data_IF_478811282207
#
_entry.id   IF_478811282207
#
_cell.length_a   1.000
_cell.length_b   1.000
_cell.length_c   1.000
_cell.angle_alpha   90.00
_cell.angle_beta   90.00
_cell.angle_gamma   90.00
#
_symmetry.space_group_name_H-M   'P 1'
#
loop_
_entity.id
_entity.type
_entity.pdbx_description
1 polymer ?
#
# COMPACT_ATOMS: atom_id res chain seq x y z
N UNK A 1 12.49 37.46 -15.92
CA UNK A 1 10.83 36.48 -15.98
C UNK A 1 10.66 35.37 -15.76
N UNK A 2 10.81 34.62 -14.79
CA UNK A 2 10.58 33.11 -14.48
C UNK A 2 9.85 32.84 -15.74
N UNK A 3 9.97 31.63 -16.27
CA UNK A 3 9.20 31.17 -17.15
C UNK A 3 8.11 30.91 -16.39
N UNK A 4 6.58 30.77 -17.28
CA UNK A 4 5.66 30.53 -16.75
C UNK A 4 5.79 28.60 -16.79
N UNK A 5 5.70 27.84 -15.24
CA UNK A 5 5.78 26.73 -14.71
C UNK A 5 4.17 26.20 -15.32
N UNK A 6 4.10 25.50 -16.48
CA UNK A 6 3.07 24.72 -17.38
C UNK A 6 3.07 23.90 -16.13
N UNK A 7 1.71 23.68 -15.53
CA UNK A 7 1.07 22.67 -14.86
C UNK A 7 1.64 21.37 -15.53
N UNK A 8 2.35 20.57 -14.74
CA UNK A 8 2.40 19.41 -15.16
C UNK A 8 1.63 18.15 -15.29
N UNK A 9 0.74 17.86 -15.92
CA UNK A 9 0.14 16.57 -16.36
C UNK A 9 -0.35 15.83 -15.10
N UNK A 10 -1.86 16.15 -13.92
CA UNK A 10 -2.04 15.90 -13.24
C UNK A 10 -1.83 13.98 -13.07
N UNK A 11 -0.83 13.17 -12.23
CA UNK A 11 -0.34 11.91 -12.76
C UNK A 11 -1.83 11.07 -12.53
N UNK A 12 -2.24 10.40 -13.41
CA UNK A 12 -3.56 8.98 -12.86
C UNK A 12 -2.89 7.80 -11.91
N UNK A 13 -2.09 7.81 -11.77
CA UNK A 13 -1.57 6.82 -10.86
C UNK A 13 -0.19 7.68 -9.47
N UNK A 14 -0.70 7.54 -8.17
CA UNK A 14 0.56 7.78 -7.29
C UNK A 14 1.06 6.42 -6.24
N UNK A 15 2.49 6.12 -6.51
CA UNK A 15 2.75 5.02 -6.02
C UNK A 15 3.67 5.57 -4.75
N UNK A 16 3.00 4.92 -3.51
CA UNK A 16 3.19 5.34 -2.51
C UNK A 16 4.34 4.02 -1.78
N UNK A 17 5.21 4.14 -1.21
CA UNK A 17 6.66 3.47 -1.10
C UNK A 17 6.90 4.11 0.46
N UNK A 18 6.40 3.25 1.35
CA UNK A 18 6.92 3.19 2.54
C UNK A 18 8.45 2.55 2.93
N UNK A 19 9.22 3.43 3.56
CA UNK A 19 10.52 2.72 4.01
C UNK A 19 11.03 3.25 5.14
N UNK A 20 12.33 2.43 5.48
CA UNK A 20 12.87 2.42 6.74
C UNK A 20 13.96 1.79 7.07
N UNK A 21 15.43 2.25 6.81
CA UNK A 21 16.62 2.01 6.35
C UNK A 21 16.72 0.91 5.36
N UNK A 22 16.40 1.46 4.34
CA UNK A 22 16.40 0.47 3.08
C UNK A 22 17.20 1.30 1.94
N UNK A 23 18.32 2.04 2.71
CA UNK A 23 19.32 2.67 1.75
C UNK A 23 20.06 1.65 0.56
N UNK A 24 20.03 0.36 1.15
CA UNK A 24 20.90 -0.72 -0.33
C UNK A 24 19.60 -0.79 -1.26
N UNK A 25 18.03 -0.84 -0.93
CA UNK A 25 17.05 -1.39 -1.81
C UNK A 25 16.29 -0.82 -2.53
N UNK A 26 16.15 0.70 -1.84
CA UNK A 26 15.73 2.08 -3.13
C UNK A 26 16.09 2.08 -4.35
N UNK A 27 17.28 2.15 -4.71
CA UNK A 27 17.76 2.34 -5.77
C UNK A 27 17.00 1.00 -6.83
N UNK A 28 17.40 -0.43 -6.62
CA UNK A 28 16.79 -0.94 -7.32
C UNK A 28 15.28 -1.41 -7.56
N UNK A 29 14.39 -1.01 -5.98
CA UNK A 29 13.01 -0.71 -6.37
C UNK A 29 12.53 0.44 -7.08
N UNK A 30 13.43 1.28 -7.17
CA UNK A 30 13.15 2.65 -8.09
C UNK A 30 13.08 2.17 -9.83
N UNK A 31 14.43 1.70 -9.57
CA UNK A 31 14.72 1.31 -10.80
C UNK A 31 13.71 0.31 -11.63
N UNK A 32 13.36 -0.80 -10.55
CA UNK A 32 11.92 -1.68 -11.54
C UNK A 32 10.53 -0.98 -11.93
N UNK A 33 10.33 0.12 -10.73
CA UNK A 33 9.26 1.09 -10.50
C UNK A 33 9.29 1.73 -12.18
N UNK A 34 10.11 2.76 -12.35
CA UNK A 34 10.57 3.32 -13.59
C UNK A 34 10.75 2.56 -14.83
N UNK A 35 11.24 1.63 -14.82
CA UNK A 35 10.83 0.67 -15.90
C UNK A 35 9.51 -0.39 -16.19
N UNK A 36 8.92 -0.40 -15.31
CA UNK A 36 7.55 -1.08 -15.19
C UNK A 36 6.22 -0.19 -15.61
N UNK A 37 6.50 0.77 -15.02
CA UNK A 37 5.34 2.04 -15.69
C UNK A 37 5.52 3.43 -16.74
N UNK A 38 6.60 2.93 -16.75
CA UNK A 38 7.29 3.55 -18.21
C UNK A 38 5.98 3.87 -19.28
N UNK A 39 4.92 2.29 -19.20
CA UNK A 39 4.15 2.68 -20.74
C UNK A 39 2.89 2.81 -19.71
N UNK A 40 2.52 3.12 -18.66
CA UNK A 40 1.23 3.29 -17.90
C UNK A 40 0.62 4.81 -17.78
N UNK A 41 1.46 5.59 -18.38
CA UNK A 41 0.39 7.03 -18.41
C UNK A 41 1.60 7.92 -17.19
N UNK A 42 0.88 8.97 -17.13
CA UNK A 42 1.82 9.96 -16.54
C UNK A 42 1.41 9.09 -14.98
N UNK A 43 2.75 8.89 -13.76
CA UNK A 43 2.50 8.56 -12.50
C UNK A 43 3.59 9.26 -11.64
N UNK A 44 3.46 9.33 -10.71
CA UNK A 44 3.86 9.82 -9.59
C UNK A 44 4.93 8.74 -8.75
N UNK A 45 6.05 8.71 -7.94
CA UNK A 45 6.58 8.18 -6.71
C UNK A 45 6.97 8.51 -5.23
N UNK A 46 5.91 8.60 -4.45
CA UNK A 46 5.90 9.11 -3.50
C UNK A 46 6.72 8.33 -2.32
N UNK A 47 7.92 8.31 -1.87
CA UNK A 47 9.03 7.50 -0.77
C UNK A 47 8.02 8.08 0.34
N UNK A 48 8.13 7.61 1.25
CA UNK A 48 7.76 8.08 2.41
C UNK A 48 8.49 7.36 3.49
N UNK A 49 9.92 8.42 4.23
CA UNK A 49 10.52 7.94 4.80
C UNK A 49 10.08 7.82 6.30
N UNK A 50 9.84 6.70 7.40
CA UNK A 50 9.40 6.61 8.51
C UNK A 50 10.64 7.26 9.37
N UNK A 51 11.33 7.78 9.24
CA UNK A 51 12.52 8.62 9.82
C UNK A 51 13.85 7.17 10.34
N UNK A 52 14.50 6.51 8.25
CA UNK A 52 15.34 6.46 8.89
C UNK A 52 16.68 7.26 9.20
N UNK A 53 17.77 6.70 9.95
CA UNK A 53 19.05 6.57 10.62
C UNK A 53 20.33 6.43 9.70
N UNK A 54 19.71 5.78 8.34
CA UNK A 54 20.67 5.26 7.29
C UNK A 54 20.92 6.50 5.89
N UNK A 55 21.83 5.92 5.16
CA UNK A 55 21.45 6.52 4.33
C UNK A 55 20.03 6.58 3.19
N UNK A 56 19.18 6.08 3.55
CA UNK A 56 17.51 6.20 3.10
C UNK A 56 17.65 7.36 2.30
N UNK A 57 17.07 8.46 3.03
CA UNK A 57 16.93 9.92 2.55
C UNK A 57 17.65 10.09 1.62
N UNK A 58 18.95 10.44 1.55
CA UNK A 58 20.15 10.87 0.69
C UNK A 58 19.85 10.00 -0.60
N UNK A 59 19.78 8.94 -0.73
CA UNK A 59 19.64 7.80 -1.92
C UNK A 59 18.62 8.34 -2.75
N UNK A 60 17.51 8.50 -1.93
CA UNK A 60 16.41 8.88 -2.71
C UNK A 60 16.25 10.21 -3.22
N UNK A 61 16.63 11.51 -2.58
CA UNK A 61 16.80 12.87 -2.63
C UNK A 61 18.14 12.26 -4.18
N UNK A 62 18.88 11.78 -4.41
CA UNK A 62 19.60 11.85 -5.69
C UNK A 62 19.08 11.24 -6.19
N UNK A 63 18.18 10.12 -6.33
CA UNK A 63 16.75 9.90 -7.57
C UNK A 63 16.07 10.77 -7.59
N UNK A 64 15.87 11.54 -7.01
CA UNK A 64 14.48 12.83 -7.24
C UNK A 64 14.94 13.67 -7.84
N UNK A 65 16.46 14.07 -7.80
CA UNK A 65 17.00 14.99 -8.75
C UNK A 65 17.44 14.73 -9.65
N UNK A 66 17.48 13.23 -10.73
CA UNK A 66 17.50 13.00 -12.10
C UNK A 66 15.97 12.52 -12.79
N UNK A 67 14.92 12.02 -11.61
CA UNK A 67 13.88 11.95 -12.40
C UNK A 67 12.58 12.56 -11.43
N UNK A 68 12.15 13.47 -11.80
CA UNK A 68 10.93 14.40 -11.57
C UNK A 68 9.80 13.77 -11.20
N UNK A 69 9.35 12.30 -11.75
CA UNK A 69 8.16 11.44 -10.91
C UNK A 69 8.95 11.47 -9.32
N UNK A 70 10.08 11.38 -8.75
CA UNK A 70 10.09 10.49 -7.45
C UNK A 70 9.71 11.81 -6.68
N UNK A 71 9.36 11.79 -5.67
CA UNK A 71 9.07 12.71 -4.56
C UNK A 71 9.22 11.56 -3.19
N UNK A 72 10.42 12.57 -2.20
CA UNK A 72 10.04 12.17 -0.84
C UNK A 72 9.25 12.82 0.27
N UNK A 73 8.78 12.65 1.01
CA UNK A 73 8.01 12.24 2.30
C UNK A 73 8.58 12.15 3.57
N UNK A 74 9.17 12.87 4.53
CA UNK A 74 9.87 12.44 5.79
C UNK A 74 9.04 12.35 6.92
N UNK A 75 8.92 11.15 7.80
CA UNK A 75 9.31 12.08 9.12
C UNK A 75 9.84 12.16 10.30
N UNK A 76 10.13 12.53 11.20
CA UNK A 76 10.72 12.91 12.06
C UNK A 76 11.38 12.26 12.86
N UNK A 77 10.28 10.55 12.98
CA UNK A 77 10.77 9.76 13.61
C UNK A 77 9.80 8.37 13.03
N UNK A 78 10.16 7.33 13.52
CA UNK A 78 9.76 6.07 13.29
C UNK A 78 8.01 6.24 13.80
N UNK A 79 7.01 6.25 13.11
CA UNK A 79 5.74 6.31 13.27
C UNK A 79 4.97 4.95 12.75
N UNK A 80 5.76 3.77 12.39
CA UNK A 80 5.31 3.12 11.61
C UNK A 80 4.43 2.51 10.14
N UNK A 81 4.48 2.07 9.60
CA UNK A 81 4.12 1.70 7.93
C UNK A 81 2.77 2.28 8.07
N UNK A 82 1.91 1.79 8.99
CA UNK A 82 0.52 2.30 8.31
C UNK A 82 0.22 3.64 8.33
N UNK A 83 0.75 4.55 9.25
CA UNK A 83 1.15 6.12 9.43
C UNK A 83 2.13 6.47 8.09
N UNK A 84 3.10 5.69 7.84
CA UNK A 84 3.91 6.05 6.74
C UNK A 84 3.18 6.05 5.06
N UNK A 85 2.62 4.70 5.07
CA UNK A 85 1.19 4.55 4.22
C UNK A 85 0.57 6.01 3.99
N UNK A 86 -0.57 6.01 5.24
CA UNK A 86 -1.45 7.46 5.33
C UNK A 86 -0.34 8.57 4.76
N UNK A 87 0.64 8.75 5.28
CA UNK A 87 1.31 9.98 4.96
C UNK A 87 1.42 10.36 3.84
N UNK A 88 1.73 8.95 2.96
CA UNK A 88 1.98 9.12 1.34
C UNK A 88 0.75 9.28 0.69
N UNK A 89 -0.63 8.64 1.24
CA UNK A 89 -1.98 8.97 0.77
C UNK A 89 -2.25 10.26 0.63
N UNK A 90 -1.97 11.17 2.16
CA UNK A 90 -2.03 12.32 2.16
C UNK A 90 -1.29 12.96 0.74
N UNK A 91 0.28 12.99 0.96
CA UNK A 91 1.12 13.97 -0.16
C UNK A 91 0.28 13.59 -1.98
N UNK A 92 0.06 12.13 -1.97
CA UNK A 92 -0.03 11.71 -3.46
C UNK A 92 -1.15 12.57 -4.17
N UNK A 93 -0.62 12.84 -5.39
CA UNK A 93 -1.75 13.80 -6.43
C UNK A 93 -2.69 13.16 -7.43
N UNK A 94 -2.34 11.72 -7.49
CA UNK A 94 -3.41 10.79 -8.32
C UNK A 94 -4.75 10.78 -7.68
N UNK A 95 -5.91 9.90 -8.24
CA UNK A 95 -6.97 9.38 -7.84
C UNK A 95 -7.12 8.34 -7.60
N UNK A 96 -6.01 7.29 -8.25
CA UNK A 96 -5.72 6.44 -7.96
C UNK A 96 -4.31 5.96 -7.06
N UNK A 97 -3.92 5.11 -5.90
CA UNK A 97 -3.02 5.43 -5.04
C UNK A 97 -2.74 3.76 -5.39
N UNK A 98 -1.37 3.47 -5.78
CA UNK A 98 -0.71 2.04 -5.58
C UNK A 98 0.07 1.77 -3.67
N UNK A 99 0.32 1.23 -3.62
CA UNK A 99 1.24 0.73 -2.57
C UNK A 99 1.99 0.05 -2.67
N UNK A 100 3.46 -0.10 -2.31
CA UNK A 100 4.24 -0.78 -2.24
C UNK A 100 5.60 -0.68 -0.89
N UNK A 101 5.97 -2.03 -1.12
CA UNK A 101 6.94 -2.28 0.28
C UNK A 101 8.56 -2.25 -0.38
N UNK A 102 9.39 -1.06 0.33
CA UNK A 102 10.61 -1.03 -0.10
C UNK A 102 12.02 -1.65 0.06
N UNK A 103 11.71 -3.31 0.01
CA UNK A 103 12.43 -4.04 0.68
C UNK A 103 12.56 -5.36 -1.06
N UNK A 104 11.84 -4.53 -2.04
CA UNK A 104 12.05 -5.47 -3.75
C UNK A 104 11.40 -6.72 -3.56
N UNK A 105 10.53 -7.06 -2.46
CA UNK A 105 10.05 -8.37 -3.01
C UNK A 105 8.71 -8.15 -3.84
N UNK A 106 7.90 -6.77 -4.17
CA UNK A 106 6.63 -7.07 -4.98
C UNK A 106 6.92 -6.16 -5.95
N UNK A 107 6.80 -6.82 -7.15
CA UNK A 107 6.66 -6.17 -8.42
C UNK A 107 6.03 -4.91 -9.01
N UNK A 108 5.94 -3.53 -8.94
CA UNK A 108 5.32 -3.03 -9.73
C UNK A 108 4.94 -3.51 -11.43
N UNK A 109 4.89 -3.97 -12.02
CA UNK A 109 4.23 -4.65 -13.20
C UNK A 109 3.10 -5.04 -13.06
N UNK A 110 2.77 -5.31 -11.68
CA UNK A 110 1.04 -5.97 -11.02
C UNK A 110 0.12 -4.39 -11.39
N UNK A 111 0.91 -3.51 -11.10
CA UNK A 111 0.02 -2.15 -10.76
C UNK A 111 -0.86 -1.63 -12.10
N UNK A 112 -0.16 -1.87 -13.22
CA UNK A 112 -1.13 -1.58 -14.56
C UNK A 112 -2.40 -2.28 -14.44
N UNK A 113 -2.00 -3.36 -14.42
CA UNK A 113 -3.46 -4.87 -14.62
C UNK A 113 -4.65 -4.62 -13.41
N UNK A 114 -3.74 -4.27 -12.18
CA UNK A 114 -4.89 -3.52 -11.06
C UNK A 114 -5.67 -2.44 -11.79
N UNK A 115 -4.94 -1.44 -12.18
CA UNK A 115 -5.40 -0.24 -12.57
C UNK A 115 -6.67 -0.30 -13.49
N UNK A 116 -6.05 -1.33 -14.51
CA UNK A 116 -7.29 -1.56 -15.07
C UNK A 116 -8.30 -2.07 -15.11
N UNK A 117 -8.26 -3.32 -13.88
CA UNK A 117 -9.69 -3.99 -13.15
C UNK A 117 -10.17 -2.92 -12.32
N UNK A 118 -9.65 -1.85 -11.80
CA UNK A 118 -10.07 -0.77 -10.67
C UNK A 118 -10.80 0.19 -11.72
N UNK A 119 -10.03 0.78 -12.66
CA UNK A 119 -11.29 1.03 -13.92
C UNK A 119 -12.48 0.85 -14.67
N UNK A 120 -12.25 -0.47 -15.01
CA UNK A 120 -13.21 -1.42 -15.34
C UNK A 120 -14.25 -1.50 -14.77
N UNK A 121 -14.33 -1.40 -13.46
CA UNK A 121 -14.94 -1.83 -12.59
C UNK A 121 -16.73 -1.04 -12.10
N UNK A 122 -17.41 -1.71 -12.22
CA UNK A 122 -18.97 -0.83 -12.16
C UNK A 122 -19.59 -0.39 -10.87
N UNK A 123 -20.31 0.76 -10.71
CA UNK A 123 -20.66 1.11 -9.17
C UNK A 123 -19.44 1.38 -8.37
N UNK A 124 -19.32 0.99 -7.37
CA UNK A 124 -18.13 1.09 -6.28
C UNK A 124 -16.94 1.23 -6.76
N UNK A 125 -15.72 2.27 -6.35
CA UNK A 125 -14.72 1.67 -6.90
C UNK A 125 -13.83 0.72 -5.97
N UNK A 126 -13.16 -0.25 -6.26
CA UNK A 126 -13.29 -1.68 -5.84
C UNK A 126 -11.33 -0.75 -4.67
N UNK A 127 -11.22 -1.99 -3.42
CA UNK A 127 -9.86 -1.94 -3.63
C UNK A 127 -10.03 -2.99 -4.30
N UNK A 128 -8.01 -3.55 -4.68
CA UNK A 128 -7.71 -4.31 -5.54
C UNK A 128 -6.91 -4.67 -4.74
N UNK A 129 -6.86 -5.87 -3.91
CA UNK A 129 -5.68 -6.36 -3.29
C UNK A 129 -5.02 -7.30 -3.67
N UNK A 130 -3.16 -7.06 -3.86
CA UNK A 130 -2.73 -8.34 -4.19
C UNK A 130 -2.36 -9.32 -3.13
N UNK A 131 -2.63 -10.68 -4.16
CA UNK A 131 -2.40 -12.29 -3.67
C UNK A 131 -1.36 -13.14 -4.10
N UNK A 132 -0.26 -12.76 -3.07
CA UNK A 132 1.33 -13.46 -3.75
C UNK A 132 1.09 -14.76 -4.10
N UNK A 133 1.05 -15.35 -5.18
CA UNK A 133 1.03 -16.85 -6.08
C UNK A 133 1.95 -17.63 -5.21
N UNK A 134 3.18 -17.34 -5.11
CA UNK A 134 4.23 -17.96 -4.61
C UNK A 134 4.85 -17.74 -3.79
N UNK A 135 5.07 -18.07 -2.21
CA UNK A 135 5.47 -17.89 -1.05
C UNK A 135 6.69 -18.81 -0.60
N UNK A 136 8.35 -18.33 -0.40
CA UNK A 136 9.51 -19.05 -0.97
C UNK A 136 9.63 -18.69 1.01
N UNK A 137 8.03 -19.30 1.50
CA UNK A 137 8.34 -19.00 2.83
C UNK A 137 8.54 -20.77 3.82
N UNK A 138 9.36 -20.86 4.96
CA UNK A 138 9.61 -22.07 5.72
C UNK A 138 8.21 -22.66 5.76
N UNK A 139 8.50 -23.99 5.99
CA UNK A 139 6.77 -25.20 6.14
C UNK A 139 5.93 -24.04 7.52
N UNK A 140 6.61 -24.67 8.30
CA UNK A 140 6.07 -24.00 9.81
C UNK A 140 5.25 -22.48 9.70
N UNK A 141 6.34 -21.68 8.56
CA UNK A 141 5.76 -20.37 8.83
C UNK A 141 4.29 -20.14 7.58
N UNK A 142 4.29 -20.57 6.93
CA UNK A 142 2.99 -21.15 6.04
C UNK A 142 2.27 -21.57 7.08
N UNK A 143 2.06 -22.87 7.49
CA UNK A 143 0.90 -22.99 8.38
C UNK A 143 0.61 -21.94 9.20
N UNK A 144 1.20 -21.15 9.90
CA UNK A 144 0.61 -20.53 11.21
C UNK A 144 -0.15 -19.44 10.33
N UNK A 145 0.67 -18.72 9.00
CA UNK A 145 0.18 -17.70 8.38
C UNK A 145 -1.42 -18.11 7.63
N UNK A 146 -1.58 -19.99 7.17
CA UNK A 146 -2.56 -20.21 6.74
C UNK A 146 -3.51 -20.17 7.87
N UNK A 147 -3.71 -20.06 9.50
CA UNK A 147 -4.52 -20.39 10.11
C UNK A 147 -4.65 -19.44 10.99
N UNK A 148 -3.94 -18.42 10.88
CA UNK A 148 -4.12 -16.52 11.35
C UNK A 148 -5.19 -16.20 10.24
N UNK A 149 -4.37 -16.59 9.14
CA UNK A 149 -5.75 -15.83 7.59
C UNK A 149 -7.02 -16.38 8.21
N UNK A 150 -7.20 -17.78 8.25
CA UNK A 150 -8.40 -18.57 8.18
C UNK A 150 -9.72 -17.99 9.24
N UNK A 151 -8.49 -18.19 10.31
CA UNK A 151 -9.54 -17.00 11.48
C UNK A 151 -10.09 -16.08 11.41
N UNK A 152 -9.16 -15.18 10.93
CA UNK A 152 -9.18 -13.51 10.45
C UNK A 152 -10.36 -13.75 9.70
N UNK A 153 -10.13 -14.67 8.31
CA UNK A 153 -11.27 -14.11 7.30
C UNK A 153 -12.44 -14.92 7.74
N UNK A 154 -12.57 -15.99 8.12
CA UNK A 154 -14.07 -16.12 9.09
C UNK A 154 -14.49 -15.55 10.15
N UNK A 155 -13.70 -14.69 10.88
CA UNK A 155 -14.50 -13.46 11.73
C UNK A 155 -14.36 -12.20 11.33
N UNK A 156 -13.57 -11.45 10.12
CA UNK A 156 -13.91 -10.36 9.36
C UNK A 156 -14.89 -10.74 8.28
N UNK A 157 -14.82 -11.87 7.83
CA UNK A 157 -16.09 -12.15 6.34
C UNK A 157 -15.15 -11.20 5.71
N UNK A 158 -14.08 -11.05 4.97
CA UNK A 158 -13.42 -10.17 4.12
C UNK A 158 -12.62 -10.59 3.10
N UNK A 159 -12.93 -12.47 2.76
CA UNK A 159 -12.69 -12.98 1.48
C UNK A 159 -11.16 -12.82 1.08
N UNK A 160 -10.38 -12.01 1.41
CA UNK A 160 -8.80 -11.84 1.24
C UNK A 160 -8.18 -12.61 1.49
N UNK A 161 -7.11 -13.55 0.97
CA UNK A 161 -6.34 -14.29 1.21
C UNK A 161 -4.84 -14.55 1.66
N UNK A 162 -4.67 -13.27 1.55
CA UNK A 162 -3.12 -12.81 1.86
C UNK A 162 -3.18 -10.92 2.26
N UNK A 163 -3.88 -10.47 3.35
CA UNK A 163 -3.64 -9.35 3.74
C UNK A 163 -2.50 -8.36 4.03
N UNK A 164 -1.65 -9.60 4.33
CA UNK A 164 0.00 -8.99 4.70
C UNK A 164 0.46 -8.54 3.28
N UNK A 165 0.20 -8.79 2.14
CA UNK A 165 0.47 -8.24 1.07
C UNK A 165 0.96 -7.11 0.66
N UNK A 166 1.94 -6.03 0.33
CA UNK A 166 2.00 -4.80 0.57
C UNK A 166 1.58 -4.33 -0.90
N UNK A 167 1.11 -4.96 -1.74
CA UNK A 167 0.36 -4.36 -3.10
C UNK A 167 -0.97 -4.47 -3.07
N UNK A 168 -1.59 -3.09 -3.11
CA UNK A 168 -2.62 -2.53 -2.90
C UNK A 168 -2.98 -1.79 -3.72
N UNK A 169 -4.39 -1.55 -4.26
CA UNK A 169 -3.96 -0.26 -5.36
C UNK A 169 -6.30 0.20 -4.94
N UNK A 170 -5.80 1.22 -4.56
CA UNK A 170 -7.36 2.59 -4.18
C UNK A 170 -7.47 3.98 -4.81
N UNK A 171 -8.98 4.10 -4.74
CA UNK A 171 -8.59 5.71 -5.01
C UNK A 171 -8.90 5.93 -3.60
N UNK A 172 -7.94 7.07 -3.74
CA UNK A 172 -6.61 8.66 -2.57
C UNK A 172 -8.48 8.60 -1.44
N UNK A 173 -9.52 8.73 -2.16
CA UNK A 173 -10.37 9.62 -1.30
C UNK A 173 -11.34 8.51 -0.55
N UNK A 174 -11.20 7.33 -0.86
CA UNK A 174 -12.01 6.27 -0.38
C UNK A 174 -11.11 6.00 0.89
N UNK A 175 -9.38 5.16 0.99
CA UNK A 175 -8.78 5.79 1.73
C UNK A 175 -8.64 6.40 2.20
N UNK A 176 -8.47 7.75 2.37
CA UNK A 176 -8.73 8.87 3.35
C UNK A 176 -9.81 9.29 4.44
N UNK A 177 -10.93 8.20 3.83
CA UNK A 177 -12.31 8.05 4.88
C UNK A 177 -12.16 6.89 5.81
N UNK A 178 -11.25 6.29 5.84
CA UNK A 178 -11.14 4.98 7.16
C UNK A 178 -9.99 5.38 7.80
N UNK A 179 -10.66 4.77 9.01
CA UNK A 179 -9.54 5.03 10.66
C UNK A 179 -8.38 4.71 10.16
N UNK A 180 -7.29 5.57 11.17
CA UNK A 180 -5.83 4.90 10.76
C UNK A 180 -5.76 4.92 12.20
N UNK A 181 -4.75 3.74 12.16
CA UNK A 181 -4.07 3.04 13.65
C UNK A 181 -2.92 2.16 12.70
N UNK A 182 -2.00 2.01 14.03
CA UNK A 182 -0.99 0.75 13.36
C UNK A 182 -1.36 -0.47 13.24
N UNK A 183 -0.69 -1.33 11.88
CA UNK A 183 -1.10 -2.46 11.65
C UNK A 183 -2.78 -2.44 11.06
N UNK A 184 -3.35 -0.93 10.32
CA UNK A 184 -4.49 -0.64 9.99
C UNK A 184 -4.33 -1.82 8.27
N UNK A 185 -3.37 -1.43 7.77
CA UNK A 185 -2.66 -2.03 6.09
C UNK A 185 -3.08 -3.29 5.75
N UNK A 186 -3.09 -3.82 7.03
CA UNK A 186 -3.45 -5.73 7.43
C UNK A 186 -4.96 -5.82 6.78
N UNK A 187 -5.88 -5.11 7.60
CA UNK A 187 -7.51 -4.99 7.49
C UNK A 187 -7.73 -3.85 6.71
N UNK A 188 -7.05 -3.70 6.03
CA UNK A 188 -7.38 -2.70 4.50
C UNK A 188 -8.92 -3.52 3.81
N UNK A 189 -8.68 -4.71 3.75
CA UNK A 189 -10.14 -5.28 2.74
C UNK A 189 -10.89 -5.39 3.69
N UNK A 190 -11.11 -5.19 5.17
CA UNK A 190 -11.93 -5.79 6.08
C UNK A 190 -12.55 -4.38 6.13
N UNK A 191 -12.13 -3.27 5.86
CA UNK A 191 -12.34 -1.75 6.61
C UNK A 191 -12.78 -1.02 4.82
N UNK A 192 -12.48 -1.59 3.91
CA UNK A 192 -13.50 -1.03 2.61
C UNK A 192 -14.07 -1.94 2.39
N UNK A 193 -14.24 -3.14 2.70
CA UNK A 193 -15.86 -3.69 2.42
C UNK A 193 -16.30 -2.59 3.82
N UNK A 194 -16.59 -2.85 4.86
CA UNK A 194 -17.45 -2.38 5.67
C UNK A 194 -17.66 -0.92 5.37
N UNK A 195 -17.16 -0.34 4.47
CA UNK A 195 -17.83 1.09 3.79
C UNK A 195 -18.25 1.01 2.35
N UNK A 196 -18.38 -0.44 2.36
CA UNK A 196 -19.36 -0.55 1.01
C UNK A 196 -18.61 -0.87 -0.24
N UNK A 197 -16.92 -0.76 -0.16
CA UNK A 197 -16.34 -1.03 -1.36
C UNK A 197 -16.44 -2.60 -1.62
N UNK A 198 -16.21 -2.73 -2.99
CA UNK A 198 -15.95 -4.18 -3.30
C UNK A 198 -14.62 -4.66 -3.40
N UNK A 199 -14.35 -5.85 -3.30
CA UNK A 199 -12.73 -6.42 -2.70
C UNK A 199 -12.64 -7.34 -4.53
N UNK A 200 -11.57 -6.80 -5.35
CA UNK A 200 -10.86 -7.49 -6.00
C UNK A 200 -9.16 -8.11 -5.93
N UNK A 201 -9.61 -9.83 -5.94
CA UNK A 201 -8.42 -10.43 -5.27
C UNK A 201 -7.52 -10.24 -6.43
N UNK A 202 -6.31 -9.82 -6.89
CA UNK A 202 -5.09 -9.79 -8.19
C UNK A 202 -4.15 -10.63 -7.69
N UNK A 203 -3.70 -11.99 -8.64
CA UNK A 203 -2.57 -12.50 -8.45
C UNK A 203 -1.28 -11.64 -8.10
N UNK A 204 -0.30 -11.65 -7.72
CA UNK A 204 0.77 -10.83 -7.96
C UNK A 204 1.95 -11.76 -7.50
N UNK A 205 2.94 -11.11 -8.47
CA UNK A 205 4.39 -11.59 -8.46
C UNK A 205 4.96 -11.43 -7.32
N UNK A 206 5.59 -12.55 -6.63
CA UNK A 206 6.94 -12.21 -5.02
C UNK A 206 8.29 -12.73 -5.62
N UNK A 207 9.38 -11.77 -4.99
CA UNK A 207 10.30 -12.22 -4.76
C UNK A 207 10.80 -12.16 -3.53
N UNK A 208 12.44 -12.79 -3.60
CA UNK A 208 13.37 -12.70 -2.46
C UNK A 208 13.56 -11.71 -2.00
N UNK A 209 13.42 -10.76 -0.73
CA UNK A 209 14.30 -9.77 -0.57
C UNK A 209 15.61 -9.93 -1.08
N UNK A 210 15.86 -8.64 -1.73
CA UNK A 210 17.23 -8.18 -2.19
C UNK A 210 18.23 -7.83 -1.18
N UNK A 211 18.06 -7.16 -0.09
CA UNK A 211 18.97 -7.01 1.18
C UNK A 211 18.66 -6.80 2.40
N UNK A 212 19.08 -7.14 3.45
CA UNK A 212 18.53 -7.19 5.00
C UNK A 212 17.66 -8.30 5.59
N UNK A 213 17.89 -7.95 7.19
CA UNK A 213 17.33 -9.00 7.79
C UNK A 213 15.67 -8.56 8.05
N UNK A 214 14.74 -9.40 8.37
CA UNK A 214 13.25 -8.83 8.79
C UNK A 214 13.49 -8.18 10.11
N UNK A 215 12.80 -7.13 10.39
CA UNK A 215 12.93 -6.50 11.52
C UNK A 215 12.10 -6.98 12.66
N UNK A 216 11.25 -8.09 12.54
CA UNK A 216 10.26 -8.16 13.59
C UNK A 216 10.32 -9.67 14.60
N UNK A 217 9.83 -9.74 14.91
CA UNK A 217 9.86 -10.76 16.12
C UNK A 217 8.63 -11.55 16.20
N UNK A 218 8.44 -12.67 16.05
CA UNK A 218 7.02 -13.37 16.07
C UNK A 218 6.16 -13.22 16.71
N UNK A 219 6.41 -13.75 18.05
CA UNK A 219 5.44 -13.75 19.13
C UNK A 219 4.93 -12.48 20.21
N UNK A 220 5.71 -11.25 19.44
CA UNK A 220 5.10 -10.10 20.26
C UNK A 220 3.58 -9.67 19.14
N UNK A 221 4.84 -9.76 17.85
CA UNK A 221 3.52 -9.52 16.59
C UNK A 221 2.18 -10.19 17.06
N UNK A 222 2.02 -11.69 16.79
CA UNK A 222 0.77 -12.21 17.05
C UNK A 222 -0.41 -11.68 18.30
N UNK A 223 0.26 -11.58 19.07
CA UNK A 223 -0.89 -10.66 20.72
C UNK A 223 -0.95 -9.56 20.30
N UNK A 224 -0.43 -8.74 19.36
CA UNK A 224 -0.28 -7.37 18.66
C UNK A 224 -1.79 -7.48 17.64
N UNK A 225 -1.37 -8.70 16.50
CA UNK A 225 -2.03 -8.72 15.76
C UNK A 225 -3.10 -9.77 16.25
N UNK A 226 -3.76 -9.95 17.78
CA UNK A 226 -5.31 -10.06 18.27
C UNK A 226 -5.90 -8.94 18.96
N UNK A 227 -5.28 -8.04 19.39
CA UNK A 227 -5.77 -6.97 19.99
C UNK A 227 -6.23 -6.03 19.20
N UNK A 228 -5.42 -5.85 18.00
CA UNK A 228 -6.32 -5.22 16.29
C UNK A 228 -7.08 -5.76 15.82
N UNK A 229 -7.30 -6.92 15.66
CA UNK A 229 -8.16 -8.08 14.87
C UNK A 229 -10.07 -7.86 15.67
N UNK A 230 -9.67 -7.93 17.47
CA UNK A 230 -10.93 -7.51 18.36
C UNK A 230 -11.51 -6.15 18.42
N UNK A 231 -10.29 -5.41 17.80
CA UNK A 231 -10.65 -3.73 17.51
C UNK A 231 -11.21 -3.25 16.38
N UNK A 232 -10.56 -3.64 14.85
CA UNK A 232 -11.54 -3.50 14.11
C UNK A 232 -12.75 -4.67 13.51
N UNK A 233 -12.66 -5.70 14.93
CA UNK A 233 -14.37 -6.57 14.91
C UNK A 233 -15.54 -5.41 15.27
N UNK A 234 -14.91 -4.68 16.47
CA UNK A 234 -15.37 -3.44 16.93
C UNK A 234 -16.27 -2.42 16.07
N UNK A 235 -14.91 -2.03 15.44
CA UNK A 235 -15.08 -0.84 14.70
C UNK A 235 -16.09 -0.95 13.44
N UNK A 236 -15.98 -2.13 12.21
CA UNK A 236 -17.20 -2.65 11.81
C UNK A 236 -17.93 -3.07 12.13
N UNK A 237 -18.76 -3.24 13.76
CA UNK A 237 -19.99 -3.11 13.97
C UNK A 237 -20.07 -1.50 14.07
N UNK A 238 -19.29 -0.89 14.27
CA UNK A 238 -19.74 0.68 14.62
C UNK A 238 -20.16 1.59 13.14
N UNK A 239 -19.15 0.78 12.34
CA UNK A 239 -19.51 1.95 11.09
C UNK A 239 -21.00 2.05 10.38
N UNK A 240 -21.19 3.01 9.96
CA UNK A 240 -22.51 3.40 9.27
C UNK A 240 -21.97 4.20 7.79
N UNK A 241 -21.66 3.56 7.00
CA UNK A 241 -21.02 4.07 5.64
C UNK A 241 -22.21 4.32 4.85
N UNK A 242 -23.17 5.64 4.53
CA UNK A 242 -24.07 5.46 3.41
C UNK A 242 -24.35 5.84 2.31
N UNK A 243 -24.96 5.36 1.43
CA UNK A 243 -24.62 5.32 -0.15
C UNK A 243 -25.37 7.30 -0.48
N UNK A 244 -24.05 7.92 -0.77
CA UNK A 244 -24.80 9.82 -0.73
C UNK A 244 -24.96 9.32 -2.61
N UNK A 245 -26.22 10.11 -2.90
CA UNK A 245 -26.40 10.58 -3.74
C UNK A 245 -27.22 11.76 -3.73
N UNK A 246 -26.87 12.86 -4.52
CA UNK A 246 -27.36 14.19 -4.90
C UNK A 246 -28.32 14.26 -5.86
N UNK A 247 -29.47 14.98 -5.29
CA UNK A 247 -30.56 14.64 -6.05
C UNK A 247 -30.81 16.46 -6.38
N UNK A 248 -30.24 16.07 -7.41
CA UNK A 248 -30.63 18.04 -8.01
C UNK A 248 -32.43 18.08 -8.90
N UNK A 249 -33.05 19.49 -8.51
CA UNK A 249 -34.59 19.39 -9.21
C UNK A 249 -33.90 19.63 -10.52
#
# INVERSE_FOLDING_TARGET
>A
MEPPVTPEPAPGLSLVIAVLNEAENVAAVTADCLSQLAGAGPFEIVFVDDGSTDGTAQVILDLAARHPEIRLVSHDRCCGKSQAVRTGVLAARAPWVGTLDGDGQNTPGDLGDMLALALAAEGRRPLVAGVRVRRDDPWPRLVATRLANGFRARVLNDHCPDTGCGVKLFAREDFLKLPCFEGMHRFMPALFQAYGHPLINHPVTHHARLHGVSKYTNLGRALVGVGDLLGVIWLKSRIRAPDVSERRP
#
